data_IF_853663288865
#
_entry.id   IF_853663288865
#
_cell.length_a   1.000
_cell.length_b   1.000
_cell.length_c   1.000
_cell.angle_alpha   90.00
_cell.angle_beta   90.00
_cell.angle_gamma   90.00
#
_symmetry.space_group_name_H-M   'P 1'
#
loop_
_entity.id
_entity.type
_entity.pdbx_description
1 polymer ?
#
# COMPACT_ATOMS: atom_id res chain seq x y z
N UNK A 1 -78.09 5.80 -22.20
CA UNK A 1 -76.44 5.02 -22.39
C UNK A 1 -75.76 6.01 -22.72
N UNK A 2 -74.42 6.84 -21.76
CA UNK A 2 -73.84 7.69 -22.45
C UNK A 2 -72.45 7.51 -22.66
N UNK A 3 -71.86 7.40 -23.66
CA UNK A 3 -70.73 6.95 -24.29
C UNK A 3 -69.21 8.20 -23.78
N UNK A 4 -68.78 7.70 -22.75
CA UNK A 4 -67.67 8.53 -21.68
C UNK A 4 -66.14 8.25 -22.77
N UNK A 5 -65.89 9.05 -23.95
CA UNK A 5 -64.68 9.50 -24.21
C UNK A 5 -63.89 9.15 -22.94
N UNK A 6 -62.98 7.71 -23.54
CA UNK A 6 -61.30 8.04 -22.44
C UNK A 6 -60.51 8.81 -22.99
N UNK A 7 -60.28 10.49 -22.73
CA UNK A 7 -58.97 10.72 -23.19
C UNK A 7 -57.96 10.53 -22.44
N UNK A 8 -56.37 9.91 -23.05
CA UNK A 8 -55.66 9.60 -22.52
C UNK A 8 -54.84 10.97 -22.70
N UNK A 9 -54.02 11.31 -21.54
CA UNK A 9 -52.83 12.32 -21.18
C UNK A 9 -51.63 11.40 -21.37
N UNK A 10 -50.83 12.11 -22.11
CA UNK A 10 -49.54 11.63 -23.00
C UNK A 10 -48.60 13.09 -21.81
N UNK A 11 -48.05 12.23 -20.82
CA UNK A 11 -47.02 13.12 -20.02
C UNK A 11 -45.78 12.68 -20.45
N UNK A 12 -45.12 13.88 -21.40
CA UNK A 12 -43.88 13.46 -21.83
C UNK A 12 -42.85 13.98 -20.54
N UNK A 13 -41.99 12.84 -20.05
CA UNK A 13 -41.31 13.63 -18.98
C UNK A 13 -39.59 13.71 -19.51
N UNK A 14 -39.60 14.77 -20.10
CA UNK A 14 -38.27 14.54 -20.58
C UNK A 14 -36.93 14.84 -19.20
N UNK A 15 -36.37 13.75 -18.97
CA UNK A 15 -35.59 13.97 -18.05
C UNK A 15 -34.40 14.50 -18.48
N UNK A 16 -33.84 15.45 -18.35
CA UNK A 16 -32.28 16.45 -18.64
C UNK A 16 -31.43 15.35 -17.69
N UNK A 17 -30.45 14.70 -17.78
CA UNK A 17 -29.18 14.09 -18.01
C UNK A 17 -28.59 14.35 -18.45
N UNK A 18 -27.97 15.75 -18.41
CA UNK A 18 -26.39 16.37 -18.79
C UNK A 18 -26.34 17.91 -18.25
N UNK A 19 -25.51 17.50 -17.25
CA UNK A 19 -24.71 18.37 -16.25
C UNK A 19 -23.84 18.49 -15.24
N UNK A 20 -24.25 16.96 -14.41
CA UNK A 20 -23.51 16.38 -13.01
C UNK A 20 -22.20 15.61 -13.47
N UNK A 21 -22.29 15.22 -15.15
CA UNK A 21 -20.74 13.87 -15.27
C UNK A 21 -19.81 15.07 -15.32
N UNK A 22 -19.47 16.17 -15.92
CA UNK A 22 -18.36 17.54 -16.31
C UNK A 22 -17.73 18.08 -14.84
N UNK A 23 -18.76 17.74 -13.80
CA UNK A 23 -17.83 18.34 -12.57
C UNK A 23 -16.91 17.53 -11.91
N UNK A 24 -17.49 16.36 -12.01
CA UNK A 24 -16.98 14.75 -11.54
C UNK A 24 -15.38 14.83 -12.12
N UNK A 25 -15.82 14.53 -13.71
CA UNK A 25 -14.58 14.35 -14.39
C UNK A 25 -13.87 15.36 -14.24
N UNK A 26 -14.07 16.92 -13.91
CA UNK A 26 -12.69 17.87 -13.66
C UNK A 26 -11.86 17.42 -12.81
N UNK A 27 -12.98 17.33 -11.41
CA UNK A 27 -11.92 16.76 -9.92
C UNK A 27 -11.28 15.70 -10.19
N UNK A 28 -11.51 14.75 -10.76
CA UNK A 28 -10.01 13.78 -10.91
C UNK A 28 -9.09 13.99 -11.76
N UNK A 29 -9.09 14.25 -12.82
CA UNK A 29 -8.10 14.59 -13.70
C UNK A 29 -7.35 16.01 -13.13
N UNK A 30 -7.93 16.77 -12.14
CA UNK A 30 -7.40 17.95 -11.48
C UNK A 30 -6.50 17.09 -10.71
N UNK A 31 -6.82 16.33 -9.70
CA UNK A 31 -5.77 15.97 -8.66
C UNK A 31 -4.92 14.60 -9.25
N UNK A 32 -5.09 14.29 -10.36
CA UNK A 32 -4.04 13.36 -10.95
C UNK A 32 -2.96 14.45 -11.44
N UNK A 33 -3.28 15.38 -11.67
CA UNK A 33 -1.94 16.08 -12.48
C UNK A 33 -1.48 16.78 -11.09
N UNK A 34 -2.50 17.05 -10.18
CA UNK A 34 -1.46 17.79 -8.66
C UNK A 34 -0.77 16.80 -8.61
N UNK A 35 -1.09 15.64 -8.16
CA UNK A 35 -0.26 14.38 -7.52
C UNK A 35 0.92 13.89 -8.23
N UNK A 36 0.71 13.58 -9.75
CA UNK A 36 1.84 13.54 -10.79
C UNK A 36 2.83 14.13 -10.95
N UNK A 37 2.56 15.76 -10.84
CA UNK A 37 3.24 17.07 -10.75
C UNK A 37 3.72 17.31 -9.74
N UNK A 38 3.34 17.12 -8.45
CA UNK A 38 3.58 17.29 -6.90
C UNK A 38 4.24 16.41 -6.06
N UNK A 39 3.55 15.62 -5.46
CA UNK A 39 4.50 14.62 -4.67
C UNK A 39 5.27 13.61 -5.33
N UNK A 40 4.60 13.32 -6.15
CA UNK A 40 5.04 11.95 -7.52
C UNK A 40 5.90 12.36 -8.48
N UNK A 41 6.26 13.59 -8.55
CA UNK A 41 7.56 13.81 -9.24
C UNK A 41 8.75 13.42 -9.15
N UNK A 42 8.85 12.70 -8.08
CA UNK A 42 10.31 12.21 -7.86
C UNK A 42 10.09 10.90 -8.37
N UNK A 43 9.00 10.21 -8.56
CA UNK A 43 9.60 9.22 -9.18
C UNK A 43 9.94 8.52 -10.29
N UNK A 44 10.54 7.34 -10.74
CA UNK A 44 11.29 7.30 -11.45
C UNK A 44 10.77 7.48 -12.91
N UNK A 45 9.49 7.01 -12.74
CA UNK A 45 8.45 7.11 -14.19
C UNK A 45 8.61 8.30 -14.50
N UNK A 46 7.98 8.59 -16.15
CA UNK A 46 8.01 9.64 -16.86
C UNK A 46 6.78 10.26 -16.25
N UNK A 47 6.45 11.92 -16.54
CA UNK A 47 4.85 12.57 -16.03
C UNK A 47 3.88 11.94 -16.90
N UNK A 48 4.07 11.60 -17.78
CA UNK A 48 3.12 10.69 -18.60
C UNK A 48 2.66 9.28 -18.23
N UNK A 49 3.45 8.59 -17.88
CA UNK A 49 3.43 7.79 -17.53
C UNK A 49 2.95 7.34 -15.91
N UNK A 50 3.32 8.38 -14.89
CA UNK A 50 2.40 8.63 -13.84
C UNK A 50 1.06 8.79 -13.87
N UNK A 51 0.63 10.07 -14.79
CA UNK A 51 -0.52 10.40 -15.11
C UNK A 51 -0.87 9.13 -16.14
N UNK A 52 -0.44 8.52 -16.62
CA UNK A 52 -1.47 6.97 -17.26
C UNK A 52 -1.72 5.64 -16.04
N UNK A 53 -0.87 5.73 -15.32
CA UNK A 53 -1.36 5.13 -13.93
C UNK A 53 -2.19 5.30 -13.33
N UNK A 54 -2.14 6.81 -12.72
CA UNK A 54 -2.74 7.48 -11.22
C UNK A 54 -4.31 6.87 -12.42
N UNK A 55 -4.66 6.93 -13.52
CA UNK A 55 -5.98 7.11 -14.44
C UNK A 55 -6.17 5.72 -14.42
N UNK A 56 -5.61 4.85 -14.21
CA UNK A 56 -5.37 3.72 -14.33
C UNK A 56 -6.21 3.01 -12.64
N UNK A 57 -5.87 3.56 -11.74
CA UNK A 57 -6.20 3.47 -10.61
C UNK A 57 -7.67 4.06 -10.24
N UNK A 58 -7.77 5.51 -11.03
CA UNK A 58 -9.02 5.87 -10.85
C UNK A 58 -10.46 4.91 -11.71
N UNK A 59 -9.68 4.26 -12.77
CA UNK A 59 -10.55 3.38 -13.73
C UNK A 59 -10.82 1.68 -12.80
N UNK A 60 -10.35 1.77 -11.87
CA UNK A 60 -10.08 -0.07 -11.69
C UNK A 60 -10.97 0.73 -10.29
N UNK A 61 -10.93 1.58 -9.61
CA UNK A 61 -11.49 2.16 -8.59
C UNK A 61 -13.11 2.19 -8.27
N UNK A 62 -13.32 2.94 -9.40
CA UNK A 62 -14.72 2.91 -10.21
C UNK A 62 -16.00 2.06 -9.22
N UNK A 63 -15.98 0.85 -9.15
CA UNK A 63 -17.35 -0.12 -8.67
C UNK A 63 -16.91 -0.21 -6.92
N UNK A 64 -16.02 0.64 -6.49
CA UNK A 64 -15.75 0.82 -4.93
C UNK A 64 -16.21 2.18 -4.11
N UNK A 65 -16.75 3.35 -5.60
CA UNK A 65 -16.64 4.29 -4.81
C UNK A 65 -17.42 4.40 -3.35
N UNK A 66 -16.93 5.26 -2.66
CA UNK A 66 -17.36 5.26 -1.35
C UNK A 66 -16.84 3.73 -0.46
N UNK A 67 -16.46 3.37 -0.77
CA UNK A 67 -15.64 2.27 -0.01
C UNK A 67 -14.63 2.89 1.25
N UNK A 68 -14.35 2.29 2.43
CA UNK A 68 -13.64 3.14 3.29
C UNK A 68 -12.96 1.56 3.75
N UNK A 69 -11.55 1.46 3.67
CA UNK A 69 -10.70 0.29 3.76
C UNK A 69 -10.23 0.88 5.41
N UNK A 70 -9.49 0.16 6.62
CA UNK A 70 -8.81 0.03 7.62
C UNK A 70 -7.86 -0.61 7.40
N UNK A 71 -6.65 0.13 7.51
CA UNK A 71 -5.24 -0.40 7.04
C UNK A 71 -4.61 0.20 8.53
N UNK A 72 -3.77 -0.72 8.96
CA UNK A 72 -2.79 -0.77 10.41
C UNK A 72 -1.26 -0.95 9.67
N UNK A 73 -0.33 -0.47 10.90
CA UNK A 73 0.88 -0.31 10.32
C UNK A 73 1.56 0.70 12.08
N UNK A 74 2.76 -0.45 12.19
CA UNK A 74 3.95 0.26 13.09
C UNK A 74 3.98 1.80 12.91
N UNK A 75 4.44 2.50 14.14
CA UNK A 75 5.12 3.91 14.38
C UNK A 75 6.34 4.42 13.18
N UNK A 76 6.43 4.46 12.36
CA UNK A 76 7.77 4.66 11.54
C UNK A 76 7.71 6.03 11.09
N UNK A 77 8.56 6.83 9.84
CA UNK A 77 8.20 7.57 9.17
C UNK A 77 7.63 7.14 7.89
N UNK A 78 8.05 6.11 7.32
CA UNK A 78 7.42 5.55 6.00
C UNK A 78 5.90 5.26 6.58
N UNK A 79 5.69 4.84 7.39
CA UNK A 79 4.25 4.57 7.48
C UNK A 79 2.88 5.90 7.78
N UNK A 80 4.00 6.71 8.51
CA UNK A 80 3.42 8.16 8.73
C UNK A 80 3.19 8.82 7.53
N UNK A 81 4.18 8.88 6.47
CA UNK A 81 4.23 9.47 5.51
C UNK A 81 2.96 8.95 4.59
N UNK A 82 2.73 7.47 4.16
CA UNK A 82 1.70 6.69 3.93
C UNK A 82 0.36 6.99 4.32
N UNK A 83 0.40 7.01 5.63
CA UNK A 83 -1.09 7.23 6.85
C UNK A 83 -1.58 8.63 6.16
N UNK A 84 -0.71 9.67 6.07
CA UNK A 84 -1.07 11.36 6.01
C UNK A 84 -1.04 11.73 4.46
N UNK A 85 -0.41 10.91 3.52
CA UNK A 85 0.07 11.82 2.09
C UNK A 85 -0.81 11.05 1.28
N UNK A 86 -0.26 9.30 1.14
CA UNK A 86 -0.76 8.48 0.40
C UNK A 86 -2.16 7.86 0.71
N UNK A 87 -2.23 8.05 1.76
CA UNK A 87 -4.21 7.68 2.10
C UNK A 87 -5.00 8.88 1.38
N UNK A 88 -4.32 9.95 1.20
CA UNK A 88 -4.87 11.39 1.18
C UNK A 88 -5.01 11.67 -0.70
N UNK A 89 -4.03 11.06 -1.57
CA UNK A 89 -3.47 10.49 -2.42
C UNK A 89 -4.42 9.71 -2.97
N UNK A 90 -4.94 8.88 -2.82
CA UNK A 90 -5.70 7.51 -3.12
C UNK A 90 -6.85 7.63 -3.23
N UNK A 91 -7.48 8.77 -2.08
CA UNK A 91 -8.52 9.32 -1.44
C UNK A 91 -9.16 9.98 -2.67
N UNK A 92 -8.28 11.19 -2.71
CA UNK A 92 -8.41 12.07 -4.18
C UNK A 92 -8.64 11.39 -5.33
N UNK A 93 -7.94 11.01 -5.90
CA UNK A 93 -7.80 9.69 -7.35
C UNK A 93 -8.67 9.03 -7.40
N UNK A 94 -9.19 8.42 -6.27
CA UNK A 94 -9.90 6.73 -6.49
C UNK A 94 -11.53 7.21 -5.89
N UNK A 95 -11.61 8.01 -4.76
CA UNK A 95 -12.50 8.00 -3.89
C UNK A 95 -12.89 7.33 -2.62
N UNK A 96 -11.77 6.59 -2.59
CA UNK A 96 -11.54 5.29 -1.26
C UNK A 96 -10.91 5.94 -0.23
N UNK A 97 -11.64 5.69 0.76
CA UNK A 97 -11.05 6.66 1.50
C UNK A 97 -10.15 5.59 2.71
N UNK A 98 -9.41 5.56 2.68
CA UNK A 98 -8.26 4.72 3.74
C UNK A 98 -7.92 5.12 5.18
N UNK A 99 -8.39 4.34 6.55
CA UNK A 99 -8.69 4.82 7.44
C UNK A 99 -7.11 3.89 7.91
N UNK A 100 -6.21 4.88 7.95
CA UNK A 100 -4.46 4.01 8.29
C UNK A 100 -4.28 4.68 9.53
N UNK A 101 -4.18 3.66 11.10
CA UNK A 101 -4.04 3.20 11.96
C UNK A 101 -2.56 3.34 12.20
N UNK A 102 -2.07 4.09 13.15
CA UNK A 102 -0.63 3.90 13.40
C UNK A 102 -0.10 3.26 15.14
N UNK A 103 0.30 1.96 15.12
CA UNK A 103 0.15 1.70 16.85
C UNK A 103 1.38 0.99 16.85
N UNK A 104 2.08 0.80 17.89
CA UNK A 104 3.22 -0.08 18.06
C UNK A 104 3.25 -1.36 17.49
N UNK A 105 4.65 -1.64 17.03
CA UNK A 105 4.91 -3.13 16.44
C UNK A 105 4.26 -3.89 16.88
N UNK A 106 5.15 -4.58 18.00
CA UNK A 106 4.09 -5.39 19.19
C UNK A 106 2.43 -5.33 19.14
N UNK A 107 1.87 -4.24 18.89
CA UNK A 107 0.77 -4.36 18.51
C UNK A 107 0.29 -4.31 17.24
N UNK A 108 0.60 -4.11 16.43
CA UNK A 108 0.15 -4.76 15.12
C UNK A 108 0.61 -6.02 14.84
N UNK A 109 1.06 -7.08 15.46
CA UNK A 109 1.75 -8.25 15.23
C UNK A 109 0.75 -9.26 16.47
N UNK A 110 0.00 -8.62 17.90
CA UNK A 110 -1.12 -8.97 18.35
C UNK A 110 -2.27 -8.77 17.39
N UNK A 111 -2.39 -7.88 16.96
CA UNK A 111 -3.72 -7.41 16.02
C UNK A 111 -3.89 -8.60 14.96
N UNK A 112 -2.53 -8.98 13.92
CA UNK A 112 -2.62 -9.62 13.13
C UNK A 112 -2.87 -11.48 13.77
N UNK A 113 -2.81 -11.45 14.82
CA UNK A 113 -2.81 -13.15 15.28
C UNK A 113 -4.10 -12.90 15.88
N UNK A 114 -4.96 -11.92 16.54
CA UNK A 114 -5.64 -11.85 16.83
C UNK A 114 -7.22 -12.25 15.45
N UNK A 115 -6.79 -11.10 14.69
CA UNK A 115 -7.77 -11.40 13.27
C UNK A 115 -7.24 -13.02 12.59
N UNK A 116 -5.95 -13.57 13.09
CA UNK A 116 -5.97 -15.27 12.17
C UNK A 116 -6.94 -16.18 13.35
N UNK A 117 -6.53 -15.99 14.41
CA UNK A 117 -6.81 -16.48 15.63
C UNK A 117 -8.65 -16.90 16.00
N UNK A 118 -9.64 -15.52 15.81
CA UNK A 118 -10.80 -15.53 15.81
C UNK A 118 -11.55 -15.22 14.94
N UNK A 119 -10.82 -15.40 12.92
CA UNK A 119 -11.40 -15.60 12.06
C UNK A 119 -12.46 -14.16 12.05
N UNK A 120 -12.01 -13.02 12.94
CA UNK A 120 -12.65 -11.97 12.61
C UNK A 120 -12.22 -10.88 11.99
N UNK A 121 -12.75 -9.74 10.96
CA UNK A 121 -12.02 -8.90 10.40
C UNK A 121 -11.86 -8.04 10.90
N UNK A 122 -10.87 -7.29 11.49
CA UNK A 122 -10.42 -6.31 12.27
C UNK A 122 -9.84 -4.92 11.09
N UNK A 123 -8.89 -5.66 10.67
CA UNK A 123 -8.31 -4.79 9.66
C UNK A 123 -8.05 -5.58 8.09
N UNK A 124 -8.18 -4.46 7.16
CA UNK A 124 -8.49 -4.89 5.76
C UNK A 124 -7.35 -5.25 5.36
N UNK A 125 -5.77 -4.69 5.44
CA UNK A 125 -4.62 -4.57 5.46
C UNK A 125 -4.20 -4.25 6.51
N UNK A 126 -2.28 -4.88 6.59
CA UNK A 126 -1.87 -4.85 7.42
C UNK A 126 -0.27 -4.58 6.76
N UNK A 127 0.12 -3.61 7.15
CA UNK A 127 1.67 -3.50 7.34
C UNK A 127 2.51 -4.42 8.45
N UNK A 128 2.87 -5.80 8.05
CA UNK A 128 3.99 -6.39 9.05
C UNK A 128 5.05 -7.33 8.35
N UNK A 129 5.92 -7.26 9.31
CA UNK A 129 7.22 -7.72 8.77
C UNK A 129 6.74 -9.19 8.11
N UNK A 130 8.11 -9.41 6.86
CA UNK A 130 8.10 -10.05 5.95
C UNK A 130 8.77 -11.94 7.11
N UNK A 131 9.44 -11.10 8.66
CA UNK A 131 9.53 -12.31 9.76
C UNK A 131 7.89 -13.70 9.21
N UNK A 132 6.99 -12.88 9.09
CA UNK A 132 5.32 -13.55 9.32
C UNK A 132 5.16 -14.46 7.96
N UNK A 133 5.77 -14.28 6.99
CA UNK A 133 6.07 -15.24 5.67
C UNK A 133 5.59 -16.26 5.72
N UNK A 134 6.44 -17.60 6.78
CA UNK A 134 6.27 -19.10 7.33
C UNK A 134 4.60 -18.97 7.86
N UNK A 135 3.96 -18.31 8.73
CA UNK A 135 2.92 -17.94 9.45
C UNK A 135 1.63 -17.67 8.03
N UNK A 136 2.00 -16.54 7.35
CA UNK A 136 0.91 -16.47 6.65
C UNK A 136 0.74 -17.97 5.59
N UNK A 137 2.01 -18.35 4.75
CA UNK A 137 1.77 -19.51 3.73
C UNK A 137 1.36 -20.70 5.11
N UNK A 138 1.44 -20.71 6.27
CA UNK A 138 1.01 -21.95 6.95
C UNK A 138 -0.57 -21.95 6.91
N UNK A 139 -1.03 -20.36 7.74
CA UNK A 139 -2.09 -20.33 8.09
C UNK A 139 -3.16 -20.21 6.83
N UNK A 140 -2.46 -19.39 5.73
CA UNK A 140 -3.58 -19.69 4.86
C UNK A 140 -4.92 -18.35 5.19
N UNK A 141 -4.18 -17.21 5.60
CA UNK A 141 -5.51 -16.53 6.25
C UNK A 141 -5.01 -14.98 5.74
N UNK A 142 -4.00 -15.07 5.04
CA UNK A 142 -3.63 -13.94 4.31
C UNK A 142 -4.17 -13.93 2.98
N UNK A 143 -4.43 -13.33 1.85
CA UNK A 143 -4.87 -13.33 0.52
C UNK A 143 -3.48 -13.96 -0.25
N UNK A 144 -3.68 -15.26 -0.61
CA UNK A 144 -2.29 -15.55 -1.94
C UNK A 144 -2.27 -14.74 -2.87
N UNK A 145 -1.48 -13.75 -3.02
CA UNK A 145 -1.24 -12.40 -3.82
C UNK A 145 -1.46 -13.60 -5.40
N UNK A 146 -0.60 -14.49 -5.26
CA UNK A 146 -0.02 -15.05 -6.73
C UNK A 146 -1.63 -15.85 -7.31
N UNK A 147 -2.42 -16.21 -6.90
CA UNK A 147 -3.33 -16.51 -6.92
C UNK A 147 -4.75 -15.73 -7.24
N UNK A 148 -4.68 -14.94 -6.40
CA UNK A 148 -5.78 -13.55 -6.28
C UNK A 148 -5.75 -12.52 -7.52
N UNK A 149 -4.60 -12.13 -7.77
CA UNK A 149 -3.74 -11.63 -9.09
C UNK A 149 -4.09 -12.29 -10.35
N UNK A 150 -4.49 -13.41 -10.39
CA UNK A 150 -5.11 -14.40 -11.61
C UNK A 150 -6.04 -14.43 -11.85
N UNK A 151 -6.59 -14.63 -10.82
CA UNK A 151 -8.28 -14.69 -10.45
C UNK A 151 -8.90 -13.36 -10.31
N UNK A 152 -9.65 -13.57 -8.90
CA UNK A 152 -10.69 -12.76 -8.33
C UNK A 152 -10.36 -10.98 -8.68
N UNK A 153 -8.25 -10.94 -8.03
CA UNK A 153 -8.04 -9.59 -8.25
C UNK A 153 -7.72 -9.17 -9.41
N UNK A 154 -8.23 -10.08 -10.74
CA UNK A 154 -6.87 -9.86 -12.10
C UNK A 154 -7.63 -8.30 -12.40
N UNK A 155 -8.95 -8.09 -12.16
CA UNK A 155 -9.36 -6.69 -12.46
C UNK A 155 -9.26 -5.42 -11.97
N UNK A 156 -8.02 -5.28 -10.55
CA UNK A 156 -8.16 -4.69 -9.75
C UNK A 156 -6.63 -4.66 -9.77
N UNK A 157 -5.89 -5.63 -10.41
CA UNK A 157 -4.38 -5.95 -10.47
C UNK A 157 -3.69 -5.21 -11.42
N UNK A 158 -2.73 -3.98 -11.31
CA UNK A 158 -2.08 -3.17 -11.89
C UNK A 158 -1.32 -3.71 -13.17
N UNK A 159 -1.48 -3.24 -14.43
CA UNK A 159 -0.85 -4.31 -15.18
C UNK A 159 0.42 -3.64 -16.08
N UNK A 160 1.03 -2.48 -14.90
CA UNK A 160 2.11 -1.81 -15.00
C UNK A 160 3.24 -2.19 -13.45
N UNK A 161 2.60 -2.82 -12.36
CA UNK A 161 3.50 -3.63 -11.31
C UNK A 161 4.54 -4.27 -12.07
N UNK A 162 5.42 -4.05 -11.61
CA UNK A 162 6.49 -5.32 -11.98
C UNK A 162 6.85 -5.54 -10.59
N UNK A 163 6.62 -6.56 -10.42
CA UNK A 163 7.21 -7.88 -9.27
C UNK A 163 8.37 -8.42 -9.36
N UNK A 164 8.89 -8.23 -10.47
CA UNK A 164 10.46 -8.59 -10.11
C UNK A 164 11.52 -7.24 -10.10
N UNK A 165 11.08 -6.12 -9.98
CA UNK A 165 11.76 -4.91 -9.40
C UNK A 165 11.31 -4.83 -8.24
N UNK A 166 10.90 -6.05 -7.35
CA UNK A 166 10.91 -5.43 -6.10
C UNK A 166 11.91 -6.45 -5.29
N UNK A 167 12.97 -5.59 -4.72
CA UNK A 167 14.57 -5.91 -3.92
C UNK A 167 13.49 -6.70 -2.68
N UNK A 168 13.92 -7.84 -2.53
CA UNK A 168 13.33 -8.79 -1.70
C UNK A 168 11.85 -9.31 -1.57
N UNK A 169 11.41 -9.63 -3.22
CA UNK A 169 10.11 -10.19 -3.11
C UNK A 169 10.09 -11.73 -2.43
N UNK A 170 11.29 -12.85 -2.59
CA UNK A 170 11.75 -13.64 -2.59
C UNK A 170 11.48 -13.72 -0.64
N UNK A 171 11.45 -13.03 0.54
CA UNK A 171 10.99 -12.45 1.29
C UNK A 171 9.60 -12.54 1.83
N UNK A 172 8.99 -12.18 0.99
CA UNK A 172 7.28 -12.51 1.26
C UNK A 172 6.85 -13.29 0.47
N UNK A 173 7.40 -14.32 0.10
CA UNK A 173 7.54 -15.78 -0.56
C UNK A 173 7.04 -16.76 0.12
N UNK A 174 6.19 -17.37 -0.13
CA UNK A 174 5.91 -18.60 1.06
C UNK A 174 6.90 -19.54 0.40
N UNK A 175 7.00 -20.83 1.03
CA UNK A 175 8.13 -21.73 0.70
C UNK A 175 7.15 -22.74 -0.51
N UNK A 176 5.75 -22.41 -0.43
CA UNK A 176 5.26 -23.14 -1.58
C UNK A 176 5.27 -22.15 -3.11
N UNK A 177 5.70 -21.16 -2.97
CA UNK A 177 6.10 -20.63 -4.24
C UNK A 177 5.10 -19.24 -4.30
N UNK A 178 4.41 -19.38 -3.88
CA UNK A 178 3.23 -18.08 -3.52
C UNK A 178 3.42 -16.86 -2.57
N UNK A 179 2.88 -15.84 -3.59
CA UNK A 179 2.87 -14.38 -2.57
C UNK A 179 2.79 -14.17 -1.97
N UNK A 180 2.87 -13.47 -0.52
CA UNK A 180 1.84 -12.97 0.27
C UNK A 180 1.70 -12.32 1.08
N UNK A 181 2.62 -11.36 0.74
CA UNK A 181 2.74 -9.84 1.23
C UNK A 181 3.45 -9.16 -0.29
N UNK A 182 3.18 -7.75 -0.37
CA UNK A 182 3.84 -6.90 -1.11
C UNK A 182 5.33 -6.56 -0.40
N UNK A 183 6.45 -6.42 -0.71
CA UNK A 183 7.42 -5.57 -0.10
C UNK A 183 7.13 -3.58 -0.04
N UNK A 184 6.77 -3.25 1.15
CA UNK A 184 6.33 -2.31 1.24
C UNK A 184 7.52 -1.28 1.55
N UNK A 185 8.71 -1.53 2.57
CA UNK A 185 9.63 -0.98 3.37
C UNK A 185 10.67 -2.12 2.98
N UNK A 186 12.07 -1.48 3.20
CA UNK A 186 13.01 -1.96 3.47
C UNK A 186 14.05 -1.30 4.26
N UNK A 187 14.51 -2.68 5.45
CA UNK A 187 15.47 -2.28 6.51
C UNK A 187 17.13 -2.89 6.17
N UNK A 188 17.62 -1.81 5.69
CA UNK A 188 19.48 -2.20 5.87
C UNK A 188 20.07 -2.05 7.13
N UNK A 189 19.93 -3.70 7.28
CA UNK A 189 20.78 -3.80 8.35
C UNK A 189 22.15 -3.23 8.59
N UNK A 190 22.37 -2.35 9.26
CA UNK A 190 23.92 -1.60 8.60
C UNK A 190 24.69 -2.06 10.67
N UNK A 191 25.92 -2.07 10.12
CA UNK A 191 26.81 -2.35 11.41
C UNK A 191 27.32 -0.67 11.69
N UNK A 192 27.02 0.15 12.79
CA UNK A 192 27.62 1.58 13.31
C UNK A 192 28.71 1.33 14.37
N UNK A 193 29.98 1.89 14.05
CA UNK A 193 31.15 2.27 15.28
C UNK A 193 31.50 3.25 14.89
N UNK A 194 32.21 3.45 16.38
CA UNK A 194 33.21 4.74 16.52
C UNK A 194 34.58 4.77 16.30
N UNK A 195 34.50 4.98 14.64
CA UNK A 195 35.41 4.83 13.67
C UNK A 195 36.50 5.74 14.62
N UNK A 196 36.76 7.01 15.28
CA UNK A 196 37.24 7.65 16.03
C UNK A 196 38.18 6.62 17.35
N UNK A 197 36.96 5.41 17.49
CA UNK A 197 38.12 5.38 18.58
C UNK A 197 38.50 4.15 18.19
N UNK A 198 38.26 3.49 17.15
CA UNK A 198 39.14 2.22 16.91
C UNK A 198 40.49 3.03 16.14
N UNK A 199 40.57 4.18 15.49
CA UNK A 199 41.85 4.92 15.24
C UNK A 199 42.45 5.47 16.22
N UNK A 200 42.24 5.28 17.57
CA UNK A 200 43.18 6.22 18.53
C UNK A 200 44.11 4.74 18.88
N UNK A 201 45.34 5.47 19.24
CA UNK A 201 46.18 5.41 19.23
C UNK A 201 46.60 4.37 20.46
N UNK A 202 46.06 5.15 21.62
CA UNK A 202 45.86 4.54 22.87
C UNK A 202 44.92 3.41 22.98
N UNK A 203 43.71 3.38 22.59
CA UNK A 203 42.49 2.56 22.42
C UNK A 203 43.39 1.17 21.89
N UNK A 204 44.09 1.29 20.64
CA UNK A 204 44.66 0.11 19.85
C UNK A 204 45.63 -0.68 20.59
N UNK A 205 46.86 0.58 21.49
CA UNK A 205 47.58 -0.39 22.50
C UNK A 205 47.21 -0.70 23.47
N UNK A 206 46.14 -0.19 24.17
CA UNK A 206 45.52 -0.83 25.28
C UNK A 206 45.14 -2.70 25.04
N UNK A 207 44.65 -2.40 24.20
CA UNK A 207 43.70 -3.66 23.50
C UNK A 207 44.56 -4.55 23.05
N UNK A 208 45.55 -4.29 22.35
CA UNK A 208 46.55 -5.25 21.91
C UNK A 208 47.63 -6.18 23.31
N UNK A 209 47.84 -4.82 24.61
CA UNK A 209 48.55 -5.25 25.49
C UNK A 209 47.41 -6.20 26.29
N UNK A 210 46.48 -6.43 26.17
CA UNK A 210 45.16 -7.29 27.11
C UNK A 210 44.78 -8.35 26.15
N UNK A 211 44.94 -7.96 24.87
CA UNK A 211 44.05 -9.48 24.43
C UNK A 211 45.53 -10.37 23.39
N UNK A 212 46.22 -9.37 23.12
CA UNK A 212 47.16 -10.15 22.35
C UNK A 212 47.31 -9.54 20.63
N UNK A 213 46.21 -9.38 20.18
CA UNK A 213 46.29 -8.75 18.45
C UNK A 213 46.02 -7.82 18.55
N UNK A 214 45.82 -7.19 17.21
CA UNK A 214 45.69 -5.52 17.19
C UNK A 214 43.90 -5.64 17.15
N UNK A 215 43.33 -4.18 17.30
CA UNK A 215 41.99 -3.89 17.60
C UNK A 215 41.48 -3.56 15.76
N UNK A 216 40.47 -4.86 15.54
CA UNK A 216 40.30 -4.46 13.96
C UNK A 216 38.63 -4.26 14.49
N UNK A 217 38.23 -3.37 13.14
CA UNK A 217 36.80 -2.97 13.14
C UNK A 217 35.88 -3.91 13.53
N UNK A 218 34.55 -4.17 13.87
CA UNK A 218 34.24 -5.23 13.78
C UNK A 218 32.87 -5.42 12.10
N UNK A 219 33.09 -6.86 12.22
CA UNK A 219 32.24 -6.75 10.52
C UNK A 219 31.58 -7.73 11.06
#
# INVERSE_FOLDING_TARGET
>A
MIKTLKTIFTVAFTFSIVSISSALADGHAAAIKKWSNGEFSLSALSAKDREKELNWFHNAAKPFKGMTLKVVSEGIPTHVYESKTLTKAFEEITGIKVQHQIIGEGDVVMAVQTQMQTNVSIYDAYVNDSDLIGTHARMQQAVNLTDWMKGEGKAVTNPMLDLDDFIGLQFTTGPDGNLYQLPDQQFANLYWFRKDWFDRPEIQKAFKKKYGYDLGVPV
#
